data_IF_828409317607
#
_entry.id   IF_828409317607
#
_cell.length_a   1.000
_cell.length_b   1.000
_cell.length_c   1.000
_cell.angle_alpha   90.00
_cell.angle_beta   90.00
_cell.angle_gamma   90.00
#
_symmetry.space_group_name_H-M   'P 1'
#
loop_
_entity.id
_entity.type
_entity.pdbx_description
1 polymer ?
#
# COMPACT_ATOMS: atom_id res chain seq x y z
N UNK A 1 -9.40 -0.76 15.16
CA UNK A 1 -7.99 -1.70 15.67
C UNK A 1 -7.67 -2.71 16.22
N UNK A 2 -8.02 -3.20 15.04
CA UNK A 2 -7.74 -5.36 15.16
C UNK A 2 -7.34 -5.93 13.78
N UNK A 3 -6.85 -5.33 12.97
CA UNK A 3 -6.27 -6.12 11.73
C UNK A 3 -4.40 -5.88 12.18
N UNK A 4 -4.00 -4.90 12.50
CA UNK A 4 -2.67 -4.72 12.61
C UNK A 4 -1.79 -5.61 13.73
N UNK A 5 -2.59 -6.16 14.83
CA UNK A 5 -2.33 -7.42 15.55
C UNK A 5 -2.52 -8.79 15.20
N UNK A 6 -3.17 -9.09 13.36
CA UNK A 6 -3.13 -10.40 13.05
C UNK A 6 -1.78 -10.48 12.01
N UNK A 7 -0.58 -9.42 12.06
CA UNK A 7 0.60 -9.35 11.52
C UNK A 7 1.53 -10.44 12.79
N UNK A 8 2.63 -11.18 11.93
CA UNK A 8 3.47 -11.90 12.54
C UNK A 8 4.85 -10.34 12.82
N UNK A 9 5.36 -11.15 14.24
CA UNK A 9 6.27 -9.59 14.48
C UNK A 9 6.98 -8.81 13.66
N UNK A 10 7.37 -10.20 12.82
CA UNK A 10 8.42 -9.30 11.44
C UNK A 10 7.81 -8.58 10.38
N UNK A 11 6.43 -9.68 10.15
CA UNK A 11 5.37 -8.33 9.22
C UNK A 11 5.78 -7.16 9.42
N UNK A 12 5.07 -6.96 10.98
CA UNK A 12 4.74 -5.36 11.89
C UNK A 12 6.19 -4.78 11.48
N UNK A 13 7.01 -5.13 11.65
CA UNK A 13 8.33 -4.54 11.78
C UNK A 13 8.99 -4.22 10.60
N UNK A 14 8.92 -4.85 9.21
CA UNK A 14 8.98 -4.52 8.28
C UNK A 14 8.12 -3.29 7.85
N UNK A 15 6.64 -3.81 8.10
CA UNK A 15 5.95 -2.61 7.76
C UNK A 15 6.41 -0.81 9.29
N UNK A 16 6.71 -0.92 9.64
CA UNK A 16 7.09 -0.04 10.21
C UNK A 16 8.40 0.57 9.92
N UNK A 17 9.45 -0.33 10.00
CA UNK A 17 10.48 0.53 9.36
C UNK A 17 10.46 1.18 7.92
N UNK A 18 9.75 0.32 7.30
CA UNK A 18 9.14 1.11 5.46
C UNK A 18 8.45 2.75 6.49
N UNK A 19 7.61 2.80 7.13
CA UNK A 19 6.65 4.00 6.86
C UNK A 19 6.94 5.06 8.14
N UNK A 20 7.95 4.64 9.11
CA UNK A 20 8.16 5.37 10.23
C UNK A 20 9.79 5.57 9.91
N UNK A 21 10.22 4.78 9.07
CA UNK A 21 11.87 5.30 9.16
C UNK A 21 12.30 5.04 7.82
N UNK A 22 11.06 5.21 6.62
CA UNK A 22 11.38 5.33 5.48
C UNK A 22 12.43 4.47 4.49
N UNK A 23 12.49 3.36 5.25
CA UNK A 23 13.33 2.57 4.35
C UNK A 23 12.74 1.88 3.37
N UNK A 24 14.03 1.36 2.55
CA UNK A 24 13.35 0.96 1.39
C UNK A 24 13.72 -0.65 1.75
N UNK A 25 12.95 -1.16 0.42
CA UNK A 25 13.09 -2.86 0.41
C UNK A 25 14.80 -3.19 0.45
N UNK A 26 15.56 -2.78 -0.44
CA UNK A 26 16.67 -2.98 -0.15
C UNK A 26 17.84 -2.52 0.91
N UNK A 27 17.27 -1.68 1.32
CA UNK A 27 18.08 -1.35 2.90
C UNK A 27 17.59 -2.28 4.17
N UNK A 28 16.31 -2.75 3.87
CA UNK A 28 15.91 -4.00 4.73
C UNK A 28 16.53 -5.23 4.16
N UNK A 29 16.60 -5.43 3.40
CA UNK A 29 17.48 -6.87 2.41
C UNK A 29 18.18 -6.68 2.70
N UNK A 30 19.56 -5.85 2.99
CA UNK A 30 20.65 -5.51 3.11
C UNK A 30 21.22 -5.90 5.30
N UNK A 31 19.71 -5.04 5.88
CA UNK A 31 19.68 -5.13 7.20
C UNK A 31 19.60 -6.87 7.62
N UNK A 32 18.37 -7.28 7.11
CA UNK A 32 17.76 -8.73 7.54
C UNK A 32 19.00 -9.74 7.14
N UNK A 33 19.94 -9.56 6.34
CA UNK A 33 20.65 -10.80 5.43
C UNK A 33 19.61 -11.46 4.95
N UNK A 34 18.36 -10.85 4.08
CA UNK A 34 17.36 -11.76 3.18
C UNK A 34 17.15 -11.03 2.17
N UNK A 35 17.07 -11.99 0.70
CA UNK A 35 16.71 -11.17 -0.33
C UNK A 35 15.97 -10.12 -0.38
N UNK A 36 15.88 -9.03 -1.00
CA UNK A 36 14.93 -7.88 -0.92
C UNK A 36 13.76 -8.35 -1.52
N UNK A 37 13.59 -9.72 -2.25
CA UNK A 37 12.26 -9.79 -3.39
C UNK A 37 11.84 -10.78 -1.98
N UNK A 38 12.04 -11.34 -1.27
CA UNK A 38 11.66 -11.73 0.42
C UNK A 38 11.47 -10.19 1.22
N UNK A 39 11.53 -10.10 1.35
CA UNK A 39 11.34 -8.57 2.17
C UNK A 39 9.88 -7.82 1.22
N UNK A 40 9.78 -7.67 0.54
CA UNK A 40 9.00 -7.20 -0.41
C UNK A 40 7.49 -8.38 -0.58
N UNK A 41 7.73 -9.76 -0.97
CA UNK A 41 6.99 -10.39 -0.82
C UNK A 41 6.21 -10.67 0.82
N UNK A 42 7.26 -10.61 1.89
CA UNK A 42 6.56 -10.03 3.47
C UNK A 42 5.77 -9.31 3.78
N UNK A 43 6.33 -8.03 2.88
CA UNK A 43 5.28 -6.42 3.13
C UNK A 43 4.08 -6.97 2.61
N UNK A 44 4.18 -7.21 1.27
CA UNK A 44 2.67 -7.14 0.71
C UNK A 44 1.66 -8.47 0.97
N UNK A 45 2.71 -9.28 1.85
CA UNK A 45 1.42 -10.45 2.48
C UNK A 45 0.82 -9.62 3.56
N UNK A 46 1.56 -8.64 4.07
CA UNK A 46 1.20 -8.02 5.47
C UNK A 46 0.16 -7.28 5.06
N UNK A 47 -0.19 -6.69 4.30
CA UNK A 47 -1.04 -5.83 3.56
C UNK A 47 -2.16 -6.40 2.96
N UNK A 48 -1.94 -7.40 2.61
CA UNK A 48 -2.90 -8.44 2.46
C UNK A 48 -3.97 -9.01 3.34
N UNK A 49 -3.31 -9.07 4.22
CA UNK A 49 -3.78 -9.54 5.85
C UNK A 49 -4.33 -8.09 6.56
N UNK A 50 -4.13 -6.79 6.21
CA UNK A 50 -4.06 -5.54 6.62
C UNK A 50 -5.93 -5.17 6.75
N UNK A 51 -5.99 -5.66 4.75
CA UNK A 51 -7.47 -5.08 4.45
C UNK A 51 -8.02 -6.69 4.04
N UNK A 52 -8.47 -7.84 4.42
CA UNK A 52 -8.76 -8.94 4.10
C UNK A 52 -9.83 -8.88 3.16
N UNK A 53 -11.23 -7.77 3.47
CA UNK A 53 -12.48 -7.57 3.12
C UNK A 53 -12.19 -6.98 1.17
N UNK A 54 -11.74 -5.91 1.60
CA UNK A 54 -12.12 -5.10 0.59
C UNK A 54 -10.84 -5.71 -0.56
N UNK A 55 -9.72 -6.06 -0.45
CA UNK A 55 -8.91 -7.17 -1.85
C UNK A 55 -9.31 -8.39 -2.58
N UNK A 56 -10.97 -8.61 -1.80
CA UNK A 56 -11.23 -9.78 -2.73
C UNK A 56 -11.76 -8.88 -3.90
N UNK A 57 -11.91 -8.32 -4.00
CA UNK A 57 -12.00 -7.16 -5.56
C UNK A 57 -11.16 -7.11 -6.56
N UNK A 58 -9.85 -6.68 -6.14
CA UNK A 58 -8.61 -6.33 -6.81
C UNK A 58 -8.13 -7.81 -6.99
N UNK A 59 -7.61 -7.17 -8.47
CA UNK A 59 -6.97 -8.72 -9.42
C UNK A 59 -5.68 -9.02 -8.38
N UNK A 60 -5.08 -10.16 -8.51
CA UNK A 60 -4.08 -10.42 -7.63
C UNK A 60 -2.71 -9.57 -8.30
N UNK A 61 -1.88 -9.51 -9.35
CA UNK A 61 -1.29 -9.03 -10.21
C UNK A 61 -1.35 -6.89 -9.63
N UNK A 62 -2.34 -6.67 -9.53
CA UNK A 62 -2.28 -5.44 -9.06
C UNK A 62 -2.23 -4.78 -7.09
N UNK A 63 -2.30 -6.79 -6.71
CA UNK A 63 -2.14 -6.42 -5.35
C UNK A 63 -1.08 -5.86 -4.92
N UNK A 64 0.19 -6.22 -5.49
CA UNK A 64 1.71 -6.37 -5.11
C UNK A 64 1.86 -4.90 -5.37
N UNK A 65 1.10 -4.36 -6.65
CA UNK A 65 1.19 -3.16 -6.90
C UNK A 65 1.09 -2.20 -6.04
N UNK A 66 -0.38 -1.86 -5.39
CA UNK A 66 -1.13 -1.17 -4.45
C UNK A 66 -0.39 -1.28 -3.40
N UNK A 67 0.07 -2.66 -2.80
CA UNK A 67 0.71 -2.63 -1.76
C UNK A 67 2.43 -1.44 -1.86
N UNK A 68 2.99 -2.29 -2.73
CA UNK A 68 4.33 -1.41 -2.61
C UNK A 68 3.67 0.25 -3.00
N UNK A 69 2.82 0.63 -3.93
CA UNK A 69 2.45 2.24 -3.73
C UNK A 69 2.06 2.97 -2.35
N UNK A 70 1.35 2.18 -1.42
CA UNK A 70 0.85 2.35 -0.18
C UNK A 70 2.29 2.47 0.80
N UNK A 71 3.43 1.65 0.30
CA UNK A 71 4.63 1.39 0.82
C UNK A 71 5.53 2.17 0.63
N UNK A 72 4.87 3.14 -0.26
CA UNK A 72 6.18 4.02 -0.35
C UNK A 72 7.57 3.59 -1.63
N UNK A 73 7.42 2.03 -1.63
CA UNK A 73 8.15 1.49 -2.67
C UNK A 73 8.42 1.85 -3.92
N UNK A 74 7.28 2.99 -4.72
CA UNK A 74 7.17 3.18 -5.90
C UNK A 74 7.74 4.74 -6.37
N UNK A 75 8.24 4.62 -7.13
CA UNK A 75 9.08 5.99 -7.95
C UNK A 75 8.63 5.84 -9.29
N UNK A 76 8.58 7.12 -9.97
CA UNK A 76 8.69 7.07 -11.15
C UNK A 76 7.00 6.61 -11.82
N UNK A 77 7.55 5.88 -13.30
CA UNK A 77 6.59 5.40 -14.13
C UNK A 77 5.70 4.70 -13.29
N UNK A 78 6.25 3.69 -12.27
CA UNK A 78 5.58 2.41 -11.55
C UNK A 78 4.38 2.97 -10.61
N UNK A 79 4.71 4.30 -10.03
CA UNK A 79 3.84 5.08 -9.32
C UNK A 79 2.69 5.48 -10.26
N UNK A 80 3.07 6.13 -11.51
CA UNK A 80 2.28 6.82 -12.17
C UNK A 80 1.33 5.65 -12.72
N UNK A 81 1.75 4.44 -13.04
CA UNK A 81 0.71 3.41 -13.90
C UNK A 81 -0.33 3.13 -12.23
N UNK A 82 0.16 2.62 -11.19
CA UNK A 82 -0.57 2.73 -10.29
C UNK A 82 -1.67 3.81 -9.67
N UNK A 83 -1.32 4.63 -10.00
CA UNK A 83 -2.32 5.77 -9.94
C UNK A 83 -3.10 6.03 -11.23
N UNK A 84 -2.76 5.51 -11.90
CA UNK A 84 -3.52 5.42 -13.55
C UNK A 84 -4.80 4.33 -13.30
N UNK A 85 -4.04 3.30 -12.85
CA UNK A 85 -4.72 2.15 -12.20
C UNK A 85 -6.01 2.35 -11.45
N UNK A 86 -5.70 2.91 -9.92
CA UNK A 86 -6.95 3.41 -8.76
C UNK A 86 -7.37 4.51 -9.68
N UNK A 87 -7.67 5.41 -11.05
CA UNK A 87 -8.65 6.26 -11.46
C UNK A 87 -9.04 4.86 -12.00
N UNK A 88 -9.45 4.19 -12.69
CA UNK A 88 -9.82 3.10 -13.28
C UNK A 88 -10.70 2.40 -12.57
N UNK A 89 -10.06 1.87 -11.32
CA UNK A 89 -10.74 0.84 -10.29
C UNK A 89 -11.14 1.46 -9.10
N UNK A 90 -12.24 1.00 -8.85
CA UNK A 90 -12.95 1.42 -7.81
C UNK A 90 -12.68 0.19 -6.50
N UNK A 91 -12.71 -1.10 -6.69
CA UNK A 91 -11.95 -1.96 -6.02
C UNK A 91 -10.05 -1.64 -5.27
N UNK A 92 -9.58 -1.38 -6.43
CA UNK A 92 -8.28 -0.86 -6.04
C UNK A 92 -8.64 0.08 -5.02
N UNK A 93 -9.43 1.58 -5.23
CA UNK A 93 -9.29 2.54 -4.41
C UNK A 93 -9.94 2.27 -3.01
N UNK A 94 -11.14 0.96 -2.96
CA UNK A 94 -11.25 0.72 -1.82
C UNK A 94 -10.48 -0.14 -0.78
N UNK A 95 -9.79 -0.83 -1.48
CA UNK A 95 -8.37 -1.94 -0.62
C UNK A 95 -7.85 -0.58 -0.33
N UNK A 96 -6.97 0.63 -1.12
CA UNK A 96 -6.17 1.42 -0.66
C UNK A 96 -6.39 2.52 0.15
N UNK A 97 -7.69 2.60 0.03
CA UNK A 97 -8.33 3.80 1.36
C UNK A 97 -8.26 2.95 2.97
N UNK A 98 -8.75 1.14 2.90
CA UNK A 98 -8.86 0.38 3.62
C UNK A 98 -7.57 0.50 4.06
N UNK A 99 -6.18 -0.18 3.59
CA UNK A 99 -4.77 -0.22 3.91
C UNK A 99 -4.40 1.27 4.66
N UNK A 100 -4.91 2.57 4.24
CA UNK A 100 -4.10 3.65 4.36
C UNK A 100 -5.12 3.87 6.22
N UNK A 101 -6.24 3.48 6.50
CA UNK A 101 -7.19 3.77 7.15
C UNK A 101 -6.53 2.77 8.55
N UNK A 102 -5.66 2.02 8.18
CA UNK A 102 -5.13 1.05 8.86
C UNK A 102 -3.67 1.27 9.26
N UNK A 103 -3.06 1.53 8.61
CA UNK A 103 -1.64 2.34 8.48
C UNK A 103 -1.82 3.95 9.17
N UNK A 104 -2.48 4.24 9.17
CA UNK A 104 -2.88 6.16 9.69
C UNK A 104 -2.00 6.62 10.61
N UNK A 105 -1.74 5.29 11.93
CA UNK A 105 -1.07 5.92 12.83
C UNK A 105 0.83 5.51 12.77
N UNK A 106 0.77 4.94 11.83
CA UNK A 106 2.25 4.89 11.44
C UNK A 106 2.76 5.62 10.00
N UNK A 107 2.31 6.63 9.34
CA UNK A 107 2.72 7.78 8.87
C UNK A 107 2.91 8.79 9.61
N UNK A 108 4.43 9.19 8.92
CA UNK A 108 4.83 10.34 10.21
C UNK A 108 4.03 11.82 9.33
N UNK A 109 3.45 12.67 10.20
CA UNK A 109 2.77 13.85 9.83
C UNK A 109 1.59 13.90 8.89
N UNK A 110 1.08 12.10 9.00
CA UNK A 110 0.08 12.05 7.50
C UNK A 110 0.66 12.12 6.54
N UNK A 111 1.80 12.36 5.99
CA UNK A 111 2.23 11.90 4.35
C UNK A 111 2.29 11.15 4.14
N UNK A 112 0.66 10.81 3.77
CA UNK A 112 -0.24 9.63 2.81
C UNK A 112 -0.33 9.40 1.58
N UNK A 113 -0.11 8.47 0.99
CA UNK A 113 0.00 8.43 -0.36
C UNK A 113 -1.60 8.82 -0.84
N UNK A 114 -1.27 9.77 -1.73
CA UNK A 114 -2.86 10.37 -2.56
C UNK A 114 -4.07 8.85 -3.62
N UNK A 115 -5.27 8.88 -2.82
CA UNK A 115 -5.96 7.63 -3.51
C UNK A 115 -6.73 9.25 -4.21
N UNK A 116 -6.41 8.64 -6.03
CA UNK A 116 -6.86 9.63 -6.52
C UNK A 116 -8.48 9.21 -6.58
N UNK A 117 -8.95 10.21 -6.87
CA UNK A 117 -10.96 10.08 -7.53
C UNK A 117 -11.35 9.37 -9.08
N UNK A 118 -12.16 8.64 -8.58
CA UNK A 118 -12.63 7.79 -10.14
C UNK A 118 -12.87 8.82 -11.31
N UNK A 119 -12.87 8.35 -12.49
CA UNK A 119 -12.63 9.18 -13.46
C UNK A 119 -14.19 9.95 -13.64
N UNK A 120 -15.03 8.55 -13.46
CA UNK A 120 -16.41 9.27 -13.32
C UNK A 120 -17.08 10.29 -11.97
N UNK A 121 -16.08 10.09 -10.85
CA UNK A 121 -16.16 11.50 -10.39
C UNK A 121 -15.81 12.52 -10.44
N UNK A 122 -14.54 12.62 -11.40
CA UNK A 122 -14.50 13.88 -11.85
C UNK A 122 -14.96 14.97 -12.94
N UNK A 123 -15.91 13.97 -13.36
CA UNK A 123 -16.97 15.04 -14.10
C UNK A 123 -17.91 15.13 -13.82
N UNK A 124 -18.68 14.53 -12.82
CA UNK A 124 -19.74 14.85 -11.79
C UNK A 124 -19.51 16.48 -11.14
N UNK A 125 -18.05 16.19 -11.04
CA UNK A 125 -17.84 17.58 -10.08
C UNK A 125 -17.50 18.83 -11.14
N UNK A 126 -17.14 18.85 -12.26
CA UNK A 126 -16.73 19.62 -13.46
C UNK A 126 -18.36 20.27 -14.51
N UNK A 127 -19.22 19.48 -13.62
CA UNK A 127 -20.78 19.89 -14.17
C UNK A 127 -22.17 20.57 -13.21
N UNK A 128 -21.07 20.87 -12.12
CA UNK A 128 -22.01 21.93 -10.78
C UNK A 128 -21.08 23.08 -11.18
#
# INVERSE_FOLDING_TARGET
MATFDQLSDEQRAIVELVLQQGKSYDELAEMLGIPEARVRERARDALVKLAPVSVRGVEEDWRGQLADYVLGQQAGPEATATRGHLRRSEAARSWTRSLLDSLEQLYPNGDMPAVPDGERGSRRAAAA
#
